data_IF_208986298520
#
_entry.id   IF_208986298520
#
_cell.length_a   1.000
_cell.length_b   1.000
_cell.length_c   1.000
_cell.angle_alpha   90.00
_cell.angle_beta   90.00
_cell.angle_gamma   90.00
#
_symmetry.space_group_name_H-M   'P 1'
#
loop_
_entity.id
_entity.type
_entity.pdbx_description
1 polymer ?
#
# COMPACT_ATOMS: atom_id res chain seq x y z
N UNK A 1 10.89 -8.81 -64.46
CA UNK A 1 10.41 -9.28 -62.76
C UNK A 1 10.90 -9.41 -62.24
N UNK A 2 12.32 -8.56 -61.68
CA UNK A 2 13.20 -8.72 -59.71
C UNK A 2 12.55 -7.51 -59.81
N UNK A 3 12.27 -5.94 -59.61
CA UNK A 3 12.36 -5.01 -59.53
C UNK A 3 11.16 -4.68 -59.09
N UNK A 4 9.60 -5.10 -59.15
CA UNK A 4 8.87 -4.94 -58.74
C UNK A 4 8.39 -5.27 -57.55
N UNK A 5 8.87 -6.93 -57.55
CA UNK A 5 8.56 -7.59 -55.84
C UNK A 5 9.37 -6.93 -55.10
N UNK A 6 10.53 -6.21 -55.13
CA UNK A 6 11.40 -5.67 -53.86
C UNK A 6 10.73 -4.44 -53.43
N UNK A 7 9.87 -3.78 -54.18
CA UNK A 7 9.06 -2.07 -54.00
C UNK A 7 7.84 -2.89 -52.95
N UNK A 8 7.38 -3.75 -53.26
CA UNK A 8 5.94 -4.39 -52.83
C UNK A 8 6.63 -4.96 -51.53
N UNK A 9 7.27 -5.65 -51.56
CA UNK A 9 8.43 -6.66 -49.84
C UNK A 9 8.57 -5.55 -49.49
N UNK A 10 9.19 -4.12 -49.94
CA UNK A 10 9.83 -2.80 -49.00
C UNK A 10 8.25 -1.99 -48.53
N UNK A 11 7.51 -2.04 -49.40
CA UNK A 11 5.99 -1.14 -48.88
C UNK A 11 5.51 -2.25 -47.73
N UNK A 12 5.48 -3.57 -47.66
CA UNK A 12 4.89 -4.21 -46.76
C UNK A 12 5.50 -4.16 -45.46
N UNK A 13 6.91 -3.82 -45.52
CA UNK A 13 7.68 -3.92 -44.35
C UNK A 13 7.75 -2.11 -43.42
N UNK A 14 7.25 -1.59 -44.60
CA UNK A 14 7.68 0.08 -44.10
C UNK A 14 5.63 0.42 -43.41
N UNK A 15 4.56 -0.69 -43.90
CA UNK A 15 3.93 -0.85 -43.49
C UNK A 15 3.48 -1.70 -41.81
N UNK A 16 3.85 -2.79 -42.23
CA UNK A 16 4.46 -2.96 -40.83
C UNK A 16 5.03 -2.68 -39.89
N UNK A 17 6.40 -1.56 -40.12
CA UNK A 17 6.50 -0.78 -38.85
C UNK A 17 5.43 0.52 -38.38
N UNK A 18 4.18 0.92 -38.68
CA UNK A 18 3.43 1.38 -38.37
C UNK A 18 2.53 0.93 -37.94
N UNK A 19 2.04 -0.48 -37.74
CA UNK A 19 1.42 -0.85 -36.40
C UNK A 19 2.18 -0.16 -35.27
N UNK A 20 1.84 1.29 -34.95
CA UNK A 20 1.85 2.09 -33.57
C UNK A 20 0.72 0.65 -32.97
N UNK A 21 0.96 0.16 -31.85
CA UNK A 21 0.46 -0.57 -30.54
C UNK A 21 0.06 0.72 -30.20
N UNK A 22 -0.97 1.41 -30.60
CA UNK A 22 -1.48 2.53 -29.87
C UNK A 22 -1.79 1.73 -29.01
N UNK A 23 -1.57 2.11 -27.19
CA UNK A 23 -1.84 1.87 -26.15
C UNK A 23 -3.41 2.02 -25.80
N UNK A 24 -3.95 0.39 -26.03
CA UNK A 24 -5.18 0.61 -26.02
C UNK A 24 -6.41 1.19 -25.25
N UNK A 25 -5.23 1.73 -24.08
CA UNK A 25 -6.15 2.47 -22.77
C UNK A 25 -6.10 3.76 -23.02
N UNK A 26 -5.34 4.32 -23.97
CA UNK A 26 -5.55 5.42 -24.37
C UNK A 26 -6.86 5.72 -24.77
N UNK A 27 -7.82 4.81 -25.53
CA UNK A 27 -9.31 5.22 -26.31
C UNK A 27 -10.29 4.23 -25.08
N UNK A 28 -9.66 4.15 -24.07
CA UNK A 28 -10.76 3.67 -23.23
C UNK A 28 -11.27 5.00 -22.20
N UNK A 29 -12.73 4.83 -21.86
CA UNK A 29 -13.14 5.87 -21.05
C UNK A 29 -12.87 5.36 -19.64
N UNK A 30 -12.85 6.31 -18.79
CA UNK A 30 -12.09 6.61 -17.34
C UNK A 30 -12.78 7.66 -17.18
N UNK A 31 -13.10 7.82 -15.57
CA UNK A 31 -13.40 8.99 -15.37
C UNK A 31 -12.81 9.36 -13.80
N UNK A 32 -11.81 8.38 -13.71
CA UNK A 32 -11.02 8.97 -12.35
C UNK A 32 -9.36 8.32 -12.75
N UNK A 33 -8.67 8.89 -11.99
CA UNK A 33 -6.84 8.09 -12.33
C UNK A 33 -6.16 7.44 -10.88
N UNK A 34 -5.56 6.76 -10.74
CA UNK A 34 -4.82 6.34 -9.55
C UNK A 34 -3.41 6.50 -10.28
N UNK A 35 -2.51 7.13 -9.54
CA UNK A 35 -1.58 7.69 -10.13
C UNK A 35 -0.35 6.55 -8.98
N UNK A 36 0.70 6.00 -9.69
CA UNK A 36 1.37 5.49 -8.71
C UNK A 36 3.31 5.18 -9.50
N UNK A 37 4.12 4.99 -8.45
CA UNK A 37 5.10 4.97 -8.34
C UNK A 37 5.56 3.25 -8.33
N UNK A 38 6.61 2.80 -9.22
CA UNK A 38 6.95 1.47 -8.92
C UNK A 38 7.38 1.17 -7.29
N UNK A 39 7.35 1.85 -6.49
CA UNK A 39 7.36 1.86 -4.99
C UNK A 39 6.17 1.66 -4.72
N UNK A 40 5.58 2.45 -4.84
CA UNK A 40 4.07 2.44 -4.45
C UNK A 40 3.10 1.62 -5.28
N UNK A 41 3.15 0.47 -6.39
CA UNK A 41 3.10 -0.64 -7.22
C UNK A 41 3.25 -1.74 -6.25
N UNK A 42 4.58 -1.95 -5.98
CA UNK A 42 4.82 -2.81 -5.33
C UNK A 42 3.69 -3.48 -3.59
N UNK A 43 3.72 -1.85 -3.25
CA UNK A 43 2.95 -1.76 -1.96
C UNK A 43 1.51 -2.41 -1.93
N UNK A 44 0.89 -1.56 -3.19
CA UNK A 44 -0.76 -1.90 -3.35
C UNK A 44 -1.06 -3.25 -4.23
N UNK A 45 0.27 -3.90 -4.47
CA UNK A 45 0.27 -5.22 -4.89
C UNK A 45 -0.77 -4.87 -6.49
N UNK A 46 -0.20 -3.99 -7.60
CA UNK A 46 -0.45 -3.74 -8.42
C UNK A 46 0.54 -4.46 -9.47
N UNK A 47 0.16 -5.40 -10.35
CA UNK A 47 1.04 -6.50 -11.56
C UNK A 47 1.08 -5.98 -12.95
N UNK A 48 0.20 -5.20 -13.31
CA UNK A 48 -0.38 -5.04 -14.71
C UNK A 48 -1.01 -3.86 -15.06
N UNK A 49 -0.01 -2.81 -15.30
CA UNK A 49 0.08 -0.93 -15.63
C UNK A 49 0.31 -1.18 -16.84
N UNK A 50 -0.24 -0.07 -17.61
CA UNK A 50 -1.42 0.32 -17.30
C UNK A 50 -2.95 -0.35 -17.43
N UNK A 51 -4.14 -0.06 -16.83
CA UNK A 51 -5.26 -0.83 -16.65
C UNK A 51 -6.33 -0.03 -16.91
N UNK A 52 -7.49 -0.43 -16.62
CA UNK A 52 -8.97 0.46 -16.41
C UNK A 52 -9.34 -0.90 -15.58
N UNK A 53 -10.39 -0.22 -14.28
CA UNK A 53 -11.08 -0.95 -13.59
C UNK A 53 -12.13 -0.04 -12.77
N UNK A 54 -13.50 -0.57 -13.05
CA UNK A 54 -14.20 0.49 -12.94
C UNK A 54 -14.16 1.96 -13.03
N UNK A 55 -13.86 2.25 -14.12
CA UNK A 55 -13.73 3.45 -14.83
C UNK A 55 -12.52 4.56 -14.27
N UNK A 56 -11.47 3.77 -13.48
CA UNK A 56 -10.68 4.42 -13.18
C UNK A 56 -9.22 3.75 -13.67
N UNK A 57 -8.81 4.38 -14.08
CA UNK A 57 -7.21 3.90 -14.84
C UNK A 57 -6.33 4.00 -13.75
N UNK A 58 -5.40 2.89 -13.95
CA UNK A 58 -4.33 2.57 -12.63
C UNK A 58 -3.18 3.01 -13.82
N UNK A 59 -2.39 3.52 -13.37
CA UNK A 59 -1.24 3.87 -14.38
C UNK A 59 0.08 4.22 -13.40
N UNK A 60 1.32 3.69 -14.07
CA UNK A 60 2.44 4.19 -13.33
C UNK A 60 2.51 5.48 -13.80
N UNK A 61 3.31 6.76 -13.12
CA UNK A 61 3.81 8.08 -13.32
C UNK A 61 4.75 8.33 -14.57
N UNK A 62 5.77 7.09 -14.49
CA UNK A 62 6.61 6.97 -16.03
C UNK A 62 5.68 6.74 -17.37
N UNK A 63 4.14 6.68 -17.46
CA UNK A 63 3.78 6.72 -18.36
C UNK A 63 2.62 7.64 -18.32
N UNK A 64 2.26 8.65 -17.16
CA UNK A 64 2.22 9.31 -17.75
C UNK A 64 2.07 10.57 -19.00
N UNK A 65 3.01 10.41 -19.72
CA UNK A 65 3.23 11.42 -21.07
C UNK A 65 1.78 10.93 -21.71
N UNK A 66 1.70 9.65 -21.74
CA UNK A 66 0.20 8.85 -22.46
C UNK A 66 -1.17 9.26 -22.52
N UNK A 67 -1.46 10.01 -21.31
CA UNK A 67 -2.81 10.58 -20.84
C UNK A 67 -2.73 11.89 -20.46
N UNK A 68 -1.71 12.35 -20.83
CA UNK A 68 -1.53 13.85 -20.43
C UNK A 68 -2.51 14.72 -20.64
N UNK A 69 -3.49 14.26 -22.22
CA UNK A 69 -4.29 15.46 -22.67
C UNK A 69 -6.03 14.52 -21.86
N UNK A 70 -6.04 13.81 -21.66
CA UNK A 70 -6.86 13.03 -20.58
C UNK A 70 -7.47 13.97 -19.09
N UNK A 71 -5.59 14.52 -18.60
CA UNK A 71 -5.86 14.72 -16.81
C UNK A 71 -6.86 16.15 -16.33
N UNK A 72 -6.78 16.65 -17.11
CA UNK A 72 -7.69 18.17 -16.95
C UNK A 72 -9.40 17.73 -17.42
N UNK A 73 -9.83 16.39 -17.47
CA UNK A 73 -10.81 15.94 -18.07
C UNK A 73 -11.50 14.84 -16.78
N UNK A 74 -10.89 14.47 -15.99
CA UNK A 74 -11.23 13.69 -15.31
C UNK A 74 -11.86 13.67 -14.16
N UNK A 75 -12.47 13.61 -13.57
CA UNK A 75 -13.39 13.65 -12.14
C UNK A 75 -12.56 13.98 -11.17
N UNK A 76 -11.16 12.93 -10.74
CA UNK A 76 -10.66 12.71 -9.90
C UNK A 76 -9.50 12.20 -10.01
N UNK A 77 -8.24 12.79 -9.47
CA UNK A 77 -6.68 12.19 -9.46
C UNK A 77 -6.29 11.68 -7.97
N UNK A 78 -5.75 10.50 -8.00
CA UNK A 78 -5.38 10.05 -6.59
C UNK A 78 -3.92 10.32 -6.96
N UNK A 79 -2.83 10.48 -6.47
CA UNK A 79 -1.11 10.46 -6.37
C UNK A 79 -0.82 9.56 -5.19
N UNK A 80 -0.36 8.30 -5.60
CA UNK A 80 -0.07 7.74 -4.21
C UNK A 80 1.39 8.04 -3.71
N UNK A 81 2.15 9.06 -3.85
CA UNK A 81 3.24 9.20 -3.33
C UNK A 81 3.61 10.71 -3.68
N UNK A 82 4.76 11.65 -3.28
CA UNK A 82 5.04 12.66 -3.73
C UNK A 82 6.08 12.93 -5.28
N UNK A 83 5.30 13.21 -5.96
CA UNK A 83 5.94 13.66 -7.57
C UNK A 83 6.72 14.57 -7.72
N UNK A 84 8.07 14.44 -8.73
CA UNK A 84 8.45 15.68 -9.33
C UNK A 84 7.84 15.74 -10.47
N UNK A 85 7.00 15.03 -11.39
CA UNK A 85 6.92 15.29 -12.79
C UNK A 85 6.14 16.42 -13.22
N UNK A 86 6.98 17.06 -13.60
CA UNK A 86 6.46 18.90 -14.21
C UNK A 86 4.68 18.28 -14.73
N UNK A 87 4.48 17.36 -15.69
CA UNK A 87 3.22 17.03 -15.60
C UNK A 87 1.94 17.10 -14.54
N UNK A 88 2.30 16.53 -14.03
CA UNK A 88 1.27 17.07 -13.06
C UNK A 88 2.27 17.80 -11.65
N UNK A 89 2.62 18.58 -11.84
CA UNK A 89 3.24 19.44 -10.90
C UNK A 89 2.85 21.19 -11.59
N UNK A 90 2.75 20.73 -12.81
CA UNK A 90 2.95 22.79 -13.50
C UNK A 90 1.35 23.07 -13.56
N UNK A 91 0.22 22.19 -13.11
CA UNK A 91 -0.86 23.26 -13.17
C UNK A 91 -1.30 22.54 -11.13
N UNK A 92 -1.87 23.72 -10.62
CA UNK A 92 -2.99 23.27 -9.44
C UNK A 92 -4.13 22.81 -9.67
N UNK A 93 -4.12 21.88 -9.75
CA UNK A 93 -5.37 20.55 -10.47
C UNK A 93 -6.11 20.83 -8.97
N UNK A 94 -7.13 21.15 -9.62
CA UNK A 94 -8.32 21.37 -8.52
C UNK A 94 -8.90 20.11 -8.22
N UNK A 95 -8.59 18.55 -9.04
CA UNK A 95 -8.99 17.39 -9.01
C UNK A 95 -8.00 16.67 -8.90
N UNK A 96 -6.80 17.11 -8.17
CA UNK A 96 -5.63 16.12 -7.80
C UNK A 96 -5.54 15.96 -5.87
N UNK A 97 -5.64 14.92 -5.57
CA UNK A 97 -5.57 14.85 -4.29
C UNK A 97 -4.57 13.94 -3.65
N UNK A 98 -3.62 14.12 -2.75
CA UNK A 98 -2.73 13.16 -1.74
C UNK A 98 -3.17 11.97 -1.71
N UNK A 99 -2.28 11.14 -1.56
CA UNK A 99 -2.67 9.49 -0.60
C UNK A 99 -1.89 10.42 0.97
N UNK A 100 -0.57 11.04 0.97
CA UNK A 100 -0.35 11.53 2.20
C UNK A 100 -1.40 12.71 3.12
N UNK A 101 -2.03 13.04 2.14
CA UNK A 101 -3.30 14.30 2.81
C UNK A 101 -4.03 13.66 3.44
N UNK A 102 -4.50 12.52 3.23
CA UNK A 102 -5.79 11.49 3.68
C UNK A 102 -5.31 11.34 5.22
N UNK A 103 -6.30 11.53 6.47
CA UNK A 103 -6.32 11.14 7.38
C UNK A 103 -6.48 9.47 7.75
N UNK A 104 -5.72 9.08 7.70
CA UNK A 104 -5.58 7.52 8.60
C UNK A 104 -6.05 7.02 9.96
N UNK A 105 -7.03 6.29 9.91
CA UNK A 105 -7.01 5.42 11.33
C UNK A 105 -7.31 3.95 11.54
N UNK A 106 -6.61 3.79 12.62
CA UNK A 106 -7.00 1.97 13.07
C UNK A 106 -7.90 2.34 13.72
N UNK A 107 -8.62 2.38 14.56
CA UNK A 107 -9.90 2.66 15.26
C UNK A 107 -10.43 1.04 14.73
N UNK A 108 -11.12 1.10 14.01
CA UNK A 108 -11.66 -0.19 13.71
C UNK A 108 -10.42 -1.73 13.61
N UNK A 109 -9.01 -1.43 13.23
CA UNK A 109 -8.28 -2.45 13.45
C UNK A 109 -8.03 -2.60 14.94
N UNK A 110 -7.97 -1.60 15.94
CA UNK A 110 -7.56 -1.98 17.09
C UNK A 110 -9.17 -2.17 17.88
N UNK A 111 -10.29 -2.32 17.40
CA UNK A 111 -11.41 -2.89 18.40
C UNK A 111 -11.53 -4.02 17.20
N UNK A 112 -11.07 -4.55 16.04
CA UNK A 112 -10.84 -5.75 15.86
C UNK A 112 -10.48 -6.82 16.54
N UNK A 113 -8.49 -6.30 16.71
CA UNK A 113 -7.91 -7.19 17.70
C UNK A 113 -8.60 -7.35 18.81
N UNK A 114 -9.17 -6.53 19.63
CA UNK A 114 -9.31 -6.45 21.14
C UNK A 114 -10.68 -7.23 21.29
N UNK A 115 -11.80 -6.93 20.07
CA UNK A 115 -12.91 -7.62 20.54
C UNK A 115 -12.74 -9.29 19.99
N UNK A 116 -12.04 -9.76 18.88
CA UNK A 116 -11.75 -11.00 18.84
C UNK A 116 -11.29 -11.70 19.71
N UNK A 117 -12.30 -12.59 19.96
CA UNK A 117 -11.67 -14.14 21.15
C UNK A 117 -10.77 -14.94 20.85
N UNK A 118 -10.18 -14.73 19.77
CA UNK A 118 -8.98 -15.61 19.42
C UNK A 118 -7.66 -15.35 19.70
N UNK A 119 -7.42 -13.83 20.69
CA UNK A 119 -6.51 -13.24 21.60
C UNK A 119 -5.95 -13.82 23.10
N UNK A 120 -5.75 -15.44 22.74
CA UNK A 120 -4.98 -15.27 24.20
C UNK A 120 -4.28 -14.20 24.07
N UNK A 121 -3.85 -13.12 24.71
CA UNK A 121 -3.15 -12.26 24.89
C UNK A 121 -2.13 -12.45 26.11
N UNK A 122 -2.42 -13.16 27.20
CA UNK A 122 -1.37 -13.97 27.86
C UNK A 122 -0.17 -15.12 26.64
N UNK A 123 -0.49 -15.29 25.92
CA UNK A 123 0.43 -15.36 24.44
C UNK A 123 1.00 -14.97 23.53
N UNK A 124 0.19 -13.71 23.96
CA UNK A 124 0.44 -12.38 22.68
C UNK A 124 1.11 -11.49 23.31
N UNK A 125 2.66 -11.35 22.64
CA UNK A 125 3.60 -9.65 22.68
C UNK A 125 2.98 -9.12 21.52
N UNK A 126 2.51 -7.76 22.28
CA UNK A 126 1.99 -6.47 21.64
C UNK A 126 3.18 -5.65 21.94
N UNK A 127 3.40 -4.62 20.75
CA UNK A 127 4.46 -4.11 20.83
C UNK A 127 3.89 -2.74 20.17
N UNK A 128 4.24 -1.79 20.13
CA UNK A 128 4.00 -0.03 19.57
C UNK A 128 5.47 0.86 19.54
N UNK A 129 5.19 1.49 18.60
CA UNK A 129 6.48 2.52 18.34
C UNK A 129 5.74 4.07 17.94
N UNK A 130 6.49 4.85 18.32
CA UNK A 130 6.13 6.53 17.59
C UNK A 130 5.86 6.48 16.46
N UNK A 131 5.23 5.98 15.48
CA UNK A 131 4.81 6.03 14.23
C UNK A 131 3.61 6.07 14.70
N UNK A 132 2.49 6.10 15.21
CA UNK A 132 1.34 5.97 15.06
C UNK A 132 0.99 7.49 15.55
N UNK A 133 -0.11 7.83 14.51
CA UNK A 133 -1.02 9.09 15.19
C UNK A 133 -1.21 9.66 16.40
N UNK A 134 -1.56 10.50 17.43
CA UNK A 134 -2.16 11.04 18.50
C UNK A 134 -3.33 9.78 19.03
N UNK A 135 -4.51 10.23 18.02
CA UNK A 135 -5.16 9.60 18.48
C UNK A 135 -5.64 7.62 18.74
N UNK A 136 -4.92 7.39 17.48
CA UNK A 136 -4.88 6.47 17.05
C UNK A 136 -3.98 5.45 18.66
N UNK A 137 -2.93 6.12 18.86
CA UNK A 137 -2.03 6.08 20.27
C UNK A 137 -3.05 6.08 21.39
N UNK A 138 -3.48 6.93 21.67
CA UNK A 138 -4.37 7.19 22.79
C UNK A 138 -5.66 5.74 22.38
N UNK A 139 -6.57 5.89 21.72
CA UNK A 139 -7.43 4.79 21.41
C UNK A 139 -6.64 3.52 22.14
N UNK A 140 -5.55 2.95 21.42
CA UNK A 140 -5.01 1.83 21.96
C UNK A 140 -4.53 1.81 23.38
N UNK A 141 -3.93 2.75 23.74
CA UNK A 141 -3.73 2.60 24.87
C UNK A 141 -4.98 2.75 26.29
N UNK A 142 -6.20 3.24 25.89
CA UNK A 142 -7.25 2.80 26.41
C UNK A 142 -7.92 1.88 26.27
N UNK A 143 -8.13 1.13 25.38
CA UNK A 143 -8.20 -0.43 24.75
C UNK A 143 -7.13 -1.37 25.71
N UNK A 144 -6.08 -1.18 25.83
CA UNK A 144 -5.04 -2.22 26.82
C UNK A 144 -5.24 -1.74 28.12
N UNK A 145 -5.61 -0.42 28.65
CA UNK A 145 -5.94 -0.58 30.15
C UNK A 145 -7.27 -1.24 30.61
N UNK A 146 -8.55 -1.16 29.50
CA UNK A 146 -9.64 -1.57 29.58
C UNK A 146 -9.55 -3.06 29.97
N UNK A 147 -8.50 -4.07 29.13
CA UNK A 147 -8.28 -5.40 29.14
C UNK A 147 -7.24 -5.79 29.99
N UNK A 148 -6.84 -5.29 30.79
CA UNK A 148 -5.26 -4.92 31.92
C UNK A 148 -4.32 -5.45 30.96
N UNK A 149 -3.98 -5.93 29.56
CA UNK A 149 -2.93 -6.00 28.90
C UNK A 149 -1.75 -5.49 29.18
N UNK A 150 -0.51 -5.45 28.57
CA UNK A 150 0.65 -5.05 28.43
C UNK A 150 1.16 -4.92 27.25
N UNK A 151 1.64 -3.78 27.08
CA UNK A 151 2.27 -3.39 25.63
C UNK A 151 3.67 -2.56 25.79
N UNK A 152 4.04 -3.21 25.06
CA UNK A 152 5.71 -2.97 25.19
C UNK A 152 6.07 -1.75 23.71
N UNK A 153 6.01 -0.59 24.48
CA UNK A 153 6.90 0.77 23.24
C UNK A 153 8.19 0.21 22.99
N UNK A 154 8.69 -0.04 21.77
CA UNK A 154 10.02 -0.04 20.72
C UNK A 154 10.45 1.51 21.23
N UNK A 155 11.46 1.53 21.66
CA UNK A 155 12.91 2.79 21.36
C UNK A 155 14.21 2.36 21.23
N UNK A 156 15.27 3.34 21.44
CA UNK A 156 16.53 3.06 21.10
C UNK A 156 17.25 2.10 21.81
N UNK A 157 16.50 2.01 22.86
CA UNK A 157 17.07 1.00 24.11
C UNK A 157 17.01 -0.25 23.77
N UNK A 158 15.34 -0.32 23.70
CA UNK A 158 15.10 -1.99 23.22
C UNK A 158 15.41 -2.48 22.47
N UNK A 159 15.51 -1.68 21.34
CA UNK A 159 15.28 -1.89 20.05
C UNK A 159 16.50 -3.32 19.36
N UNK A 160 17.69 -3.75 20.15
CA UNK A 160 18.52 -3.86 20.10
C UNK A 160 18.60 -5.33 20.32
N UNK A 161 16.98 -5.46 21.33
CA UNK A 161 16.95 -6.57 22.06
C UNK A 161 16.11 -7.24 21.66
N UNK A 162 14.97 -7.15 20.72
CA UNK A 162 13.70 -7.50 20.28
C UNK A 162 14.35 -9.06 20.14
N UNK A 163 14.85 -9.49 19.65
CA UNK A 163 14.92 -11.05 19.49
C UNK A 163 14.84 -11.69 20.93
N UNK A 164 15.11 -11.65 21.79
CA UNK A 164 14.85 -11.74 23.16
C UNK A 164 13.54 -11.85 23.81
N UNK A 165 12.41 -10.64 23.03
CA UNK A 165 11.38 -10.70 23.99
C UNK A 165 10.40 -11.91 23.22
N UNK A 166 10.69 -12.69 22.28
CA UNK A 166 10.20 -13.38 21.29
C UNK A 166 10.89 -15.35 22.16
N UNK A 167 9.74 -15.30 23.29
CA UNK A 167 10.02 -16.52 24.07
C UNK A 167 8.94 -18.06 23.73
N UNK A 168 9.63 -19.20 23.89
CA UNK A 168 8.52 -20.34 23.68
C UNK A 168 7.18 -20.01 24.07
N UNK A 169 6.77 -19.53 24.93
CA UNK A 169 5.29 -18.83 25.48
C UNK A 169 4.49 -17.65 24.76
N UNK A 170 5.68 -17.23 23.63
CA UNK A 170 4.73 -16.48 22.70
C UNK A 170 3.98 -16.99 21.86
N UNK A 171 3.06 -17.03 21.42
CA UNK A 171 2.67 -17.36 19.87
C UNK A 171 2.57 -16.34 18.86
N UNK A 172 1.89 -15.64 19.43
CA UNK A 172 1.67 -14.08 18.64
C UNK A 172 2.39 -12.90 18.91
N UNK A 173 2.78 -11.74 17.92
CA UNK A 173 3.50 -10.58 17.27
C UNK A 173 2.35 -9.71 17.13
N UNK A 174 1.82 -9.30 17.60
CA UNK A 174 0.98 -7.97 17.40
C UNK A 174 2.08 -6.66 17.08
N UNK A 175 1.97 -5.77 15.60
CA UNK A 175 2.87 -4.91 16.11
C UNK A 175 1.96 -3.84 15.17
N UNK A 176 1.87 -2.84 16.45
CA UNK A 176 1.59 -1.34 15.64
C UNK A 176 2.47 -0.32 15.36
N UNK A 177 3.15 -0.36 14.24
CA UNK A 177 3.96 0.14 13.65
C UNK A 177 3.72 0.34 12.25
N UNK A 178 3.53 1.69 11.72
CA UNK A 178 3.25 2.20 10.51
C UNK A 178 4.73 2.64 9.51
N UNK A 179 5.60 2.59 9.86
CA UNK A 179 6.47 2.64 9.00
C UNK A 179 7.67 1.80 9.33
N UNK A 180 7.84 1.35 10.54
CA UNK A 180 9.07 0.51 11.01
C UNK A 180 9.15 -0.90 11.47
N UNK A 181 7.85 -1.92 10.85
CA UNK A 181 7.98 -3.07 10.71
C UNK A 181 9.35 -3.69 10.04
N UNK A 182 9.64 -3.15 9.00
CA UNK A 182 10.83 -4.17 8.38
C UNK A 182 12.04 -4.26 9.41
N UNK A 183 12.15 -3.45 10.08
CA UNK A 183 13.36 -3.02 11.06
C UNK A 183 13.12 -4.03 12.70
N UNK A 184 11.98 -3.94 12.57
CA UNK A 184 11.61 -4.64 14.04
C UNK A 184 11.18 -6.51 13.36
N UNK A 185 10.91 -6.72 12.27
CA UNK A 185 10.84 -8.13 11.64
C UNK A 185 12.22 -8.61 11.62
N UNK A 186 12.97 -7.61 10.92
CA UNK A 186 14.35 -8.37 10.69
C UNK A 186 15.01 -8.33 12.21
N UNK A 187 15.09 -7.90 13.17
CA UNK A 187 15.62 -7.71 14.55
C UNK A 187 14.82 -9.27 15.50
N UNK A 188 13.78 -9.16 15.40
CA UNK A 188 12.97 -10.48 16.08
C UNK A 188 13.03 -11.68 15.27
N UNK A 189 13.31 -11.75 13.62
CA UNK A 189 13.66 -13.06 12.60
C UNK A 189 15.87 -13.27 13.44
N UNK A 190 15.79 -12.60 14.04
CA UNK A 190 16.99 -13.36 14.84
C UNK A 190 16.62 -14.32 15.86
N UNK A 191 15.41 -14.58 16.58
CA UNK A 191 14.75 -15.13 17.75
C UNK A 191 14.93 -16.33 16.86
N UNK A 192 15.35 -17.75 17.85
CA UNK A 192 15.14 -19.50 17.45
C UNK A 192 13.56 -19.55 17.27
N UNK A 193 12.67 -18.77 17.86
CA UNK A 193 11.32 -19.03 17.95
C UNK A 193 10.57 -18.30 16.62
N UNK A 194 10.77 -17.56 16.09
CA UNK A 194 10.57 -16.59 15.25
C UNK A 194 9.93 -17.23 14.17
N UNK A 195 9.77 -18.49 13.97
CA UNK A 195 9.15 -19.04 12.02
C UNK A 195 7.74 -19.73 12.83
N UNK A 196 7.73 -19.76 14.80
CA UNK A 196 6.51 -20.24 14.87
C UNK A 196 5.40 -19.25 15.30
N UNK A 197 5.98 -17.89 15.06
CA UNK A 197 4.82 -17.01 15.72
C UNK A 197 3.86 -16.40 14.23
N UNK A 198 2.73 -16.19 14.67
CA UNK A 198 1.59 -15.57 13.94
C UNK A 198 1.74 -14.31 14.28
N UNK A 199 1.43 -13.23 12.94
CA UNK A 199 2.01 -11.86 13.39
C UNK A 199 0.84 -10.91 12.68
N UNK A 200 0.52 -10.00 13.44
CA UNK A 200 -0.79 -9.11 12.98
C UNK A 200 -0.10 -8.08 12.76
N UNK A 201 0.11 -6.90 11.55
CA UNK A 201 0.96 -6.21 11.19
C UNK A 201 0.18 -4.89 10.94
N UNK A 202 0.48 -3.62 10.86
CA UNK A 202 0.21 -2.79 10.15
C UNK A 202 0.91 -2.12 9.09
N UNK A 203 0.18 -2.32 7.98
CA UNK A 203 0.79 -1.66 6.49
C UNK A 203 1.53 -2.66 5.86
N UNK A 204 2.16 -3.07 4.87
CA UNK A 204 2.96 -3.43 4.12
C UNK A 204 4.56 -4.09 4.80
N UNK A 205 4.89 -5.19 4.75
CA UNK A 205 6.25 -5.92 5.19
C UNK A 205 6.83 -5.59 3.75
N UNK A 206 8.23 -5.28 3.62
CA UNK A 206 9.14 -5.25 2.33
C UNK A 206 9.31 -6.44 2.21
N UNK A 207 9.37 -6.81 0.90
CA UNK A 207 9.81 -7.72 -0.22
C UNK A 207 10.61 -9.10 0.38
N UNK A 208 11.37 -8.62 1.29
CA UNK A 208 12.18 -9.22 1.78
C UNK A 208 12.51 -10.21 3.22
N UNK A 209 11.37 -9.91 3.56
CA UNK A 209 10.15 -10.61 4.44
C UNK A 209 9.99 -12.06 4.42
N UNK A 210 10.24 -12.74 3.33
CA UNK A 210 9.29 -14.00 2.83
C UNK A 210 9.41 -15.23 3.94
N UNK A 211 9.65 -15.10 4.93
CA UNK A 211 9.47 -16.14 5.63
C UNK A 211 8.56 -15.62 7.39
N UNK A 212 7.70 -14.30 6.92
CA UNK A 212 6.79 -14.24 8.22
C UNK A 212 5.57 -15.02 7.86
N UNK A 213 5.09 -15.59 9.14
CA UNK A 213 4.04 -16.17 9.37
C UNK A 213 2.73 -15.59 9.45
N UNK A 214 2.36 -14.50 8.60
CA UNK A 214 1.38 -12.87 9.04
C UNK A 214 0.16 -13.66 8.45
N UNK A 215 -0.92 -13.67 9.48
CA UNK A 215 -2.02 -14.42 9.43
C UNK A 215 -3.33 -12.67 9.02
N UNK A 216 -2.64 -11.85 9.52
CA UNK A 216 -3.16 -10.42 9.03
C UNK A 216 -3.01 -9.53 8.97
N UNK A 217 -2.98 -8.59 8.27
CA UNK A 217 -2.31 -7.58 7.73
C UNK A 217 -3.17 -6.10 7.65
N UNK A 218 -2.82 -5.26 8.59
CA UNK A 218 -3.92 -3.73 8.14
C UNK A 218 -3.23 -2.69 7.33
N UNK A 219 -3.86 -2.19 6.58
CA UNK A 219 -3.57 -1.18 5.81
C UNK A 219 -4.69 -0.72 4.57
N UNK A 220 -4.03 -0.67 3.19
CA UNK A 220 -4.81 -0.36 1.68
C UNK A 220 -3.87 -1.39 1.24
N UNK A 221 -5.05 -1.80 0.35
CA UNK A 221 -5.02 -2.75 -1.18
C UNK A 221 -5.81 -1.87 -2.18
N UNK A 222 -5.65 -2.13 -3.62
CA UNK A 222 -5.89 -2.02 -4.49
C UNK A 222 -7.54 -1.88 -4.72
N UNK A 223 -7.85 -2.34 -4.20
CA UNK A 223 -9.77 -2.22 -3.64
C UNK A 223 -10.03 -1.03 -2.92
N UNK A 224 -8.95 -1.06 -2.18
CA UNK A 224 -9.24 0.36 -0.90
C UNK A 224 -9.19 2.02 -1.84
N UNK A 225 -8.24 1.54 -2.99
CA UNK A 225 -8.00 2.43 -2.96
C UNK A 225 -9.01 3.07 -4.57
N UNK A 226 -9.49 2.02 -4.73
CA UNK A 226 -11.00 2.27 -5.40
C UNK A 226 -11.98 3.09 -4.84
N UNK A 227 -11.87 2.49 -3.81
CA UNK A 227 -13.14 3.22 -2.76
C UNK A 227 -12.86 4.73 -2.57
N UNK A 228 -11.41 4.84 -1.97
CA UNK A 228 -10.73 6.44 -1.54
C UNK A 228 -10.71 6.97 -2.70
N UNK A 229 -10.74 6.69 -4.07
CA UNK A 229 -10.42 7.64 -5.26
C UNK A 229 -11.75 8.36 -5.26
N UNK A 230 -12.68 7.53 -5.53
CA UNK A 230 -14.70 7.58 -5.72
C UNK A 230 -15.30 8.52 -4.32
N UNK A 231 -14.51 8.33 -3.37
CA UNK A 231 -15.54 8.99 -1.53
C UNK A 231 -14.56 10.42 -1.81
N UNK A 232 -12.67 10.45 -1.86
CA UNK A 232 -11.88 11.43 -1.31
C UNK A 232 -12.50 13.06 -1.60
N UNK A 233 -12.94 13.87 -0.47
CA UNK A 233 -12.96 15.25 -0.45
C UNK A 233 -12.00 15.59 0.02
N UNK A 234 -12.40 16.96 0.68
CA UNK A 234 -11.54 17.47 1.60
C UNK A 234 -11.69 17.14 3.02
N UNK A 235 -10.55 17.16 3.61
CA UNK A 235 -10.84 16.46 5.43
C UNK A 235 -10.79 15.11 4.77
N UNK A 236 -11.22 13.97 3.77
CA UNK A 236 -11.43 12.99 3.85
C UNK A 236 -10.76 11.68 4.63
N UNK A 237 -11.33 11.49 5.78
CA UNK A 237 -10.97 10.22 6.81
C UNK A 237 -10.95 8.91 6.14
N UNK A 238 -9.99 7.54 6.57
CA UNK A 238 -10.24 6.48 6.09
C UNK A 238 -9.85 5.75 7.04
N UNK A 239 -10.68 4.86 7.69
CA UNK A 239 -10.33 3.72 8.29
C UNK A 239 -9.52 2.82 7.49
N UNK A 240 -9.03 1.77 7.97
CA UNK A 240 -7.89 1.20 7.33
C UNK A 240 -8.70 -0.39 7.66
N UNK A 241 -8.44 -0.90 6.80
CA UNK A 241 -9.27 -2.38 6.30
C UNK A 241 -8.13 -3.56 6.65
N UNK A 242 -9.00 -4.65 7.31
CA UNK A 242 -8.27 -5.68 7.56
C UNK A 242 -8.36 -6.65 6.83
N UNK A 243 -6.98 -7.26 6.28
CA UNK A 243 -6.96 -8.48 5.41
C UNK A 243 -6.26 -9.71 6.09
N UNK A 244 -6.92 -11.08 5.91
CA UNK A 244 -6.51 -12.48 6.58
C UNK A 244 -5.90 -12.68 5.26
N UNK A 245 -4.24 -13.20 5.21
CA UNK A 245 -3.46 -13.61 4.35
C UNK A 245 -2.99 -15.45 4.35
#
# INVERSE_FOLDING_TARGET
MLKTKIALIALFTLLSLSSCKENKIINKHFDYIIIFSDATAYFFKIKNDPFVQEDILFINEKDIEMIKDKLDKVKKILLTHKSTNEILNNKRRKNLFFLSDIKFSLKKAIDFIFTNSLAHFTSSLIMRDNTLNKEDSEYLEKRVKEQNINITTIDNQNIEYLKNFITPKIERVILFSMKNNHIYLKRLSSSPFFKKIDFILIGDTRKNLKEINSKYIIGINELDLIDIIKKIDKNFYYELNIYKR
#
